data_IF_586283139064
#
_entry.id   IF_586283139064
#
_cell.length_a   1.000
_cell.length_b   1.000
_cell.length_c   1.000
_cell.angle_alpha   90.00
_cell.angle_beta   90.00
_cell.angle_gamma   90.00
#
_symmetry.space_group_name_H-M   'P 1'
#
loop_
_entity.id
_entity.type
_entity.pdbx_description
1 polymer ?
#
# COMPACT_ATOMS: atom_id res chain seq x y z
N UNK A 1 13.56 -9.09 16.52
CA UNK A 1 12.31 -10.44 17.08
C UNK A 1 11.48 -10.47 15.65
N UNK A 2 11.84 -11.11 14.42
CA UNK A 2 10.81 -11.30 13.31
C UNK A 2 10.17 -12.79 13.37
N UNK A 3 9.11 -12.66 13.84
CA UNK A 3 8.65 -14.13 13.99
C UNK A 3 7.08 -14.07 13.30
N UNK A 4 6.58 -14.49 12.34
CA UNK A 4 5.22 -14.53 11.09
C UNK A 4 5.09 -13.69 10.54
N UNK A 5 5.43 -13.96 9.37
CA UNK A 5 5.40 -14.14 8.01
C UNK A 5 4.19 -15.09 7.92
N UNK A 6 2.85 -15.49 8.77
CA UNK A 6 2.01 -16.05 8.37
C UNK A 6 1.68 -16.08 6.62
N UNK A 7 2.31 -16.61 5.45
CA UNK A 7 1.43 -16.83 4.72
C UNK A 7 -0.05 -16.75 4.77
N UNK A 8 -1.04 -16.28 4.55
CA UNK A 8 -2.62 -16.56 4.88
C UNK A 8 -2.92 -17.14 3.30
N UNK A 9 -2.26 -17.11 2.18
CA UNK A 9 -2.77 -16.23 0.81
C UNK A 9 -2.88 -17.42 0.11
N UNK A 10 -1.94 -19.00 0.43
CA UNK A 10 -1.71 -20.05 -0.10
C UNK A 10 -3.18 -21.24 -0.39
N UNK A 11 -4.41 -20.58 0.04
CA UNK A 11 -5.43 -21.97 -0.11
C UNK A 11 -6.87 -21.02 -0.19
N UNK A 12 -7.53 -20.16 -0.06
CA UNK A 12 -8.56 -19.91 0.20
C UNK A 12 -9.14 -18.92 -1.09
N UNK A 13 -9.55 -19.59 -2.12
CA UNK A 13 -9.71 -18.49 -3.60
C UNK A 13 -10.91 -17.76 -3.29
N UNK A 14 -11.57 -18.36 -1.92
CA UNK A 14 -12.81 -16.47 -1.98
C UNK A 14 -12.43 -15.77 -0.83
N UNK A 15 -11.45 -15.39 -0.17
CA UNK A 15 -10.81 -14.23 1.34
C UNK A 15 -11.55 -13.00 0.05
N UNK A 16 -12.05 -12.29 0.89
CA UNK A 16 -12.02 -10.83 0.05
C UNK A 16 -11.28 -10.24 1.01
N UNK A 17 -11.34 -8.91 0.99
CA UNK A 17 -10.47 -7.75 1.52
C UNK A 17 -11.59 -7.73 2.82
N UNK A 18 -12.61 -7.48 2.66
CA UNK A 18 -13.23 -7.09 3.90
C UNK A 18 -13.66 -8.37 5.13
N UNK A 19 -13.49 -9.56 4.33
CA UNK A 19 -13.00 -10.51 5.43
C UNK A 19 -11.79 -11.01 6.08
N UNK A 20 -10.48 -10.18 5.68
CA UNK A 20 -9.70 -10.47 5.82
C UNK A 20 -9.14 -9.50 7.12
N UNK A 21 -9.63 -8.23 6.66
CA UNK A 21 -9.51 -6.78 7.79
C UNK A 21 -10.58 -7.62 9.22
N UNK A 22 -11.15 -8.47 8.81
CA UNK A 22 -11.89 -8.59 10.05
C UNK A 22 -11.29 -9.88 10.85
N UNK A 23 -10.41 -10.45 10.12
CA UNK A 23 -9.82 -11.68 10.65
C UNK A 23 -9.13 -11.71 12.06
N UNK A 24 -8.70 -12.60 12.96
CA UNK A 24 -8.29 -12.49 14.18
C UNK A 24 -6.64 -12.16 14.23
N UNK A 25 -5.88 -12.80 13.04
CA UNK A 25 -4.62 -12.28 12.26
C UNK A 25 -4.73 -10.95 12.39
N UNK A 26 -5.18 -9.84 11.89
CA UNK A 26 -5.00 -8.68 11.90
C UNK A 26 -5.36 -8.06 12.76
N UNK A 27 -6.32 -8.55 14.17
CA UNK A 27 -6.54 -7.86 15.03
C UNK A 27 -5.64 -7.76 16.27
N UNK A 28 -4.42 -9.29 16.10
CA UNK A 28 -3.57 -9.39 17.02
C UNK A 28 -2.51 -8.65 16.37
N UNK A 29 -2.59 -8.38 15.35
CA UNK A 29 -1.18 -7.95 14.56
C UNK A 29 -0.74 -6.06 14.82
N UNK A 30 0.40 -5.36 15.40
CA UNK A 30 0.71 -4.27 15.37
C UNK A 30 1.30 -3.74 13.77
N UNK A 31 1.55 -4.32 12.88
CA UNK A 31 1.67 -4.37 11.56
C UNK A 31 1.21 -4.84 10.61
N UNK A 32 0.05 -4.32 9.60
CA UNK A 32 -0.25 -5.06 8.53
C UNK A 32 -0.13 -4.54 7.33
N UNK A 33 0.39 -5.70 6.55
CA UNK A 33 0.97 -5.41 5.10
C UNK A 33 -0.03 -6.39 4.41
N UNK A 34 -0.99 -5.82 3.22
CA UNK A 34 -1.60 -6.40 2.58
C UNK A 34 -1.16 -5.62 1.10
N UNK A 35 -0.20 -7.17 0.20
CA UNK A 35 0.07 -7.22 -1.03
C UNK A 35 -0.34 -8.34 -2.10
N UNK A 36 -1.19 -8.29 -2.98
CA UNK A 36 -1.90 -6.93 -3.73
C UNK A 36 -3.33 -6.46 -2.87
N UNK A 37 -3.62 -5.72 -2.28
CA UNK A 37 -4.82 -5.27 -1.83
C UNK A 37 -6.28 -5.55 -2.71
N UNK A 38 -5.67 -5.14 -4.18
CA UNK A 38 -6.25 -4.83 -5.48
C UNK A 38 -6.87 -6.29 -5.92
N UNK A 39 -5.77 -6.88 -5.74
CA UNK A 39 -6.31 -8.70 -6.07
C UNK A 39 -7.01 -9.46 -5.25
N UNK A 40 -7.62 -8.84 -3.88
CA UNK A 40 -8.75 -9.49 -2.92
C UNK A 40 -9.52 -8.33 -3.16
N UNK A 41 -10.00 -7.42 -4.11
CA UNK A 41 -11.22 -6.13 -4.30
C UNK A 41 -12.36 -7.09 -4.71
N UNK A 42 -13.29 -7.13 -4.64
CA UNK A 42 -15.06 -7.84 -5.51
C UNK A 42 -14.93 -6.41 -6.75
N UNK A 43 -15.23 -7.26 -7.66
CA UNK A 43 -15.16 -6.49 -8.90
C UNK A 43 -16.11 -5.66 -9.36
N UNK A 44 -17.10 -5.61 -7.95
CA UNK A 44 -18.29 -5.09 -8.20
C UNK A 44 -18.61 -4.23 -6.67
N UNK A 45 -18.02 -3.51 -6.01
CA UNK A 45 -17.85 -3.32 -4.70
C UNK A 45 -19.10 -1.88 -4.74
N UNK A 46 -20.09 -2.13 -4.33
CA UNK A 46 -21.09 -1.22 -4.13
C UNK A 46 -21.16 -0.34 -2.94
N UNK A 47 -21.65 1.25 -2.84
CA UNK A 47 -21.36 2.02 -2.29
C UNK A 47 -21.32 1.34 -0.47
N UNK A 48 -22.31 0.76 -0.18
CA UNK A 48 -22.18 0.61 0.97
C UNK A 48 -21.04 -0.71 1.77
N UNK A 49 -20.75 -1.50 0.39
CA UNK A 49 -19.24 -2.17 0.74
C UNK A 49 -18.01 -1.07 0.89
N UNK A 50 -18.06 -0.36 0.35
CA UNK A 50 -17.02 0.72 -0.17
C UNK A 50 -17.00 1.43 1.20
N UNK A 51 -18.33 1.50 1.91
CA UNK A 51 -18.30 2.71 3.23
C UNK A 51 -18.01 1.48 4.04
N UNK A 52 -18.37 0.43 4.59
CA UNK A 52 -17.68 -0.43 5.29
C UNK A 52 -16.08 -0.78 5.53
N UNK A 53 -15.72 -0.70 4.15
CA UNK A 53 -14.49 -0.97 4.05
C UNK A 53 -13.46 -0.21 4.51
N UNK A 54 -14.02 1.19 4.39
CA UNK A 54 -13.27 2.46 4.73
C UNK A 54 -13.57 2.81 6.03
N UNK A 55 -14.50 2.24 6.87
CA UNK A 55 -15.15 2.07 7.93
C UNK A 55 -14.06 1.59 8.86
N UNK A 56 -13.85 0.05 8.55
CA UNK A 56 -12.55 -0.78 8.94
C UNK A 56 -11.23 -0.12 8.78
N UNK A 57 -10.68 0.33 7.83
CA UNK A 57 -9.15 0.77 7.72
C UNK A 57 -9.36 1.88 8.67
N UNK A 58 -9.98 2.99 8.72
CA UNK A 58 -9.85 3.56 9.97
C UNK A 58 -10.16 2.90 11.13
N UNK A 59 -10.85 2.11 11.70
CA UNK A 59 -10.92 1.70 12.94
C UNK A 59 -9.49 0.74 13.28
N UNK A 60 -9.09 0.34 12.19
CA UNK A 60 -7.85 -0.44 12.31
C UNK A 60 -6.77 0.15 12.63
N UNK A 61 -6.69 1.98 11.79
CA UNK A 61 -5.79 2.74 12.72
C UNK A 61 -5.80 3.55 13.54
N UNK A 62 -7.37 3.83 14.30
CA UNK A 62 -7.42 4.26 15.02
C UNK A 62 -6.84 3.40 15.78
N UNK A 63 -6.86 2.62 16.21
CA UNK A 63 -6.57 1.66 16.94
C UNK A 63 -4.83 1.12 17.58
N UNK A 64 -4.45 2.54 17.17
CA UNK A 64 -2.83 2.69 16.69
C UNK A 64 -2.04 1.64 16.08
N UNK A 65 -2.55 0.72 15.06
CA UNK A 65 -2.14 -0.20 14.09
C UNK A 65 -1.73 0.88 13.28
N UNK A 66 -0.40 0.35 12.50
CA UNK A 66 -0.01 0.30 10.85
C UNK A 66 -0.55 -0.61 10.35
N UNK A 67 -1.12 -0.17 9.00
CA UNK A 67 -2.01 -0.61 7.59
C UNK A 67 -0.87 -0.37 6.48
N UNK A 68 -0.34 -0.67 5.76
CA UNK A 68 -0.29 -0.86 4.34
C UNK A 68 -0.82 -1.13 3.50
N UNK A 69 -1.19 -1.32 2.29
CA UNK A 69 -1.77 -1.31 1.43
C UNK A 69 -1.24 -1.15 -0.45
N UNK A 70 -0.89 -2.44 -0.64
CA UNK A 70 -0.30 -2.42 -2.21
C UNK A 70 -1.55 -2.50 -2.73
N UNK A 71 -1.73 -1.58 -3.55
CA UNK A 71 -2.57 -1.35 -4.79
C UNK A 71 -2.12 -1.23 -6.31
N UNK A 72 -3.24 -1.84 -7.26
CA UNK A 72 -2.34 -1.40 -8.68
C UNK A 72 -3.47 -0.33 -8.96
N UNK A 73 -2.81 0.52 -9.55
CA UNK A 73 -4.41 1.69 -9.59
C UNK A 73 -5.20 1.23 -11.22
N UNK A 74 -4.55 0.36 -11.65
CA UNK A 74 -5.38 -0.10 -13.00
C UNK A 74 -6.22 -1.26 -12.59
N UNK A 75 -6.26 -2.05 -11.83
CA UNK A 75 -7.39 -2.57 -11.36
C UNK A 75 -8.46 -2.34 -10.51
N UNK A 76 -8.13 -1.04 -9.93
CA UNK A 76 -8.99 -0.71 -8.69
C UNK A 76 -10.09 0.27 -9.45
N UNK A 77 -11.43 0.37 -8.92
CA UNK A 77 -12.40 1.25 -9.37
C UNK A 77 -11.81 3.14 -8.69
N UNK A 78 -12.26 3.82 -9.75
CA UNK A 78 -11.55 4.83 -9.27
C UNK A 78 -11.87 5.79 -8.38
N UNK A 79 -13.29 5.71 -7.91
CA UNK A 79 -14.15 6.09 -6.50
C UNK A 79 -13.06 5.39 -4.94
N UNK A 80 -13.20 4.17 -4.99
CA UNK A 80 -12.15 3.58 -4.49
C UNK A 80 -10.68 3.99 -3.76
N UNK A 81 -10.24 4.09 -5.35
CA UNK A 81 -8.41 4.70 -4.94
C UNK A 81 -8.75 6.20 -4.63
N UNK A 82 -9.83 7.33 -5.21
CA UNK A 82 -9.84 8.29 -4.58
C UNK A 82 -10.10 8.54 -3.01
N UNK A 83 -11.02 7.47 -2.53
CA UNK A 83 -11.27 7.55 -1.15
C UNK A 83 -9.92 6.72 -0.11
N UNK A 84 -9.06 5.97 -1.12
CA UNK A 84 -7.90 5.19 -0.16
C UNK A 84 -6.95 6.12 -0.01
N UNK A 85 -6.59 7.10 -1.14
CA UNK A 85 -5.54 8.03 -1.36
C UNK A 85 -6.11 9.23 -0.51
N UNK A 86 -7.26 9.74 -0.28
CA UNK A 86 -7.48 10.81 0.75
C UNK A 86 -7.67 10.72 1.78
N UNK A 87 -7.43 9.25 2.84
CA UNK A 87 -8.14 9.05 4.05
C UNK A 87 -6.43 8.23 4.68
N UNK A 88 -5.56 7.73 3.75
CA UNK A 88 -4.37 7.36 4.07
C UNK A 88 -3.39 8.71 4.22
N UNK A 89 -1.98 8.31 5.62
CA UNK A 89 -2.00 9.35 6.77
C UNK A 89 -0.57 9.35 5.29
N UNK A 90 -0.37 8.54 4.33
CA UNK A 90 1.20 8.17 3.47
C UNK A 90 0.73 7.60 2.42
N UNK A 91 0.93 8.39 1.06
CA UNK A 91 0.58 7.95 0.01
C UNK A 91 2.04 8.15 -1.01
N UNK A 92 2.28 6.63 -1.45
CA UNK A 92 3.54 6.19 -2.06
C UNK A 92 3.08 5.93 -3.69
N UNK A 93 3.30 6.85 -4.74
CA UNK A 93 3.22 6.38 -5.92
C UNK A 93 4.70 5.44 -6.41
N UNK A 94 4.72 4.25 -6.21
CA UNK A 94 5.55 4.13 -7.61
C UNK A 94 6.15 4.27 -8.87
N UNK A 95 6.43 4.81 -9.65
CA UNK A 95 6.33 5.56 -10.96
C UNK A 95 8.08 4.70 -11.40
N UNK A 96 7.37 4.43 -12.98
CA UNK A 96 8.68 3.75 -13.90
C UNK A 96 8.46 4.81 -15.48
N UNK A 97 9.72 4.94 -15.56
CA UNK A 97 10.05 6.14 -16.62
C UNK A 97 10.90 5.52 -17.25
N UNK A 98 11.00 5.87 -19.05
CA UNK A 98 11.69 5.70 -19.64
C UNK A 98 12.75 6.90 -20.01
N UNK A 99 13.66 6.95 -19.88
CA UNK A 99 15.00 8.61 -20.26
C UNK A 99 15.82 8.12 -20.67
N UNK A 100 16.15 8.21 -22.11
CA UNK A 100 17.87 8.25 -22.85
C UNK A 100 17.29 6.54 -23.24
N UNK A 101 16.40 6.00 -23.12
CA UNK A 101 16.62 4.11 -23.61
C UNK A 101 16.84 3.88 -22.35
N UNK A 102 17.08 4.13 -21.11
CA UNK A 102 17.31 3.68 -19.51
C UNK A 102 15.94 3.81 -18.66
N UNK A 103 15.61 2.60 -18.19
CA UNK A 103 14.49 2.46 -17.14
C UNK A 103 15.07 3.08 -16.41
N UNK A 104 14.07 4.28 -15.70
CA UNK A 104 14.29 4.85 -13.90
C UNK A 104 12.74 4.58 -13.67
N UNK A 105 13.36 4.45 -11.91
CA UNK A 105 11.94 4.29 -11.01
C UNK A 105 12.01 4.68 -9.94
N UNK A 106 11.02 5.32 -9.94
CA UNK A 106 11.36 6.63 -8.47
C UNK A 106 10.33 6.01 -7.65
N UNK A 107 10.23 6.25 -6.28
CA UNK A 107 8.89 6.40 -5.27
C UNK A 107 9.13 7.79 -5.60
N UNK A 108 7.27 8.16 -5.23
CA UNK A 108 6.79 9.51 -5.74
C UNK A 108 5.94 9.61 -4.47
N UNK A 109 6.25 10.52 -2.88
CA UNK A 109 5.52 10.71 -1.90
C UNK A 109 4.14 12.04 -2.75
N UNK A 110 3.40 11.51 -2.46
CA UNK A 110 2.02 12.24 -2.71
C UNK A 110 1.59 12.85 -2.00
N UNK A 111 1.29 12.05 -0.48
CA UNK A 111 1.13 12.53 0.55
C UNK A 111 1.68 12.10 1.72
N UNK A 112 1.87 13.02 2.64
CA UNK A 112 2.24 12.77 3.79
C UNK A 112 2.21 13.63 5.15
N UNK A 113 0.86 13.37 5.64
CA UNK A 113 0.62 13.96 6.61
C UNK A 113 1.49 13.65 7.90
N UNK A 114 1.59 14.72 8.99
CA UNK A 114 2.18 14.58 9.93
C UNK A 114 3.79 14.55 9.74
N UNK A 115 4.17 15.12 8.65
CA UNK A 115 5.60 15.19 8.84
C UNK A 115 6.29 15.72 10.11
N UNK A 116 7.11 15.15 10.32
CA UNK A 116 7.93 16.62 11.28
C UNK A 116 8.72 17.22 10.95
N UNK A 117 9.03 17.02 9.50
CA UNK A 117 9.96 18.30 8.61
C UNK A 117 10.04 17.90 7.09
N UNK A 118 10.99 18.62 6.04
CA UNK A 118 10.59 18.40 4.98
C UNK A 118 10.83 17.22 4.36
N UNK A 119 10.13 16.50 3.59
CA UNK A 119 9.86 15.43 2.92
C UNK A 119 10.70 15.46 2.04
N UNK A 120 11.09 14.82 1.36
CA UNK A 120 11.57 14.23 -0.29
C UNK A 120 10.52 13.72 -1.09
N UNK A 121 10.23 14.36 -2.03
CA UNK A 121 8.99 14.19 -2.25
C UNK A 121 9.05 13.46 -3.83
N UNK A 122 10.45 12.89 -4.17
CA UNK A 122 11.48 11.87 -5.02
C UNK A 122 12.49 11.29 -4.51
N UNK A 123 12.15 9.65 -4.54
CA UNK A 123 13.23 8.80 -4.19
C UNK A 123 13.54 8.05 -5.35
N UNK A 124 14.75 8.31 -6.64
CA UNK A 124 15.11 7.31 -6.93
C UNK A 124 15.42 5.68 -6.30
N UNK A 125 15.18 4.85 -7.58
CA UNK A 125 15.89 3.62 -6.65
C UNK A 125 16.04 2.39 -7.84
N UNK A 126 16.80 1.06 -7.63
CA UNK A 126 17.18 0.45 -8.37
C UNK A 126 17.28 -0.61 -7.67
N UNK A 127 17.46 -2.11 -8.36
CA UNK A 127 17.38 -3.50 -7.54
C UNK A 127 18.82 -3.76 -8.54
N UNK A 128 19.80 -4.45 -7.80
CA UNK A 128 21.03 -4.91 -8.22
C UNK A 128 21.47 -6.26 -7.65
N UNK A 129 21.90 -7.13 -8.87
CA UNK A 129 21.48 -8.90 -8.45
C UNK A 129 22.28 -8.94 -6.84
N UNK A 130 23.43 -8.33 -6.97
CA UNK A 130 24.44 -8.13 -5.57
C UNK A 130 24.39 -7.77 -4.34
N UNK A 131 23.39 -6.99 -4.61
CA UNK A 131 22.80 -5.78 -3.48
C UNK A 131 21.76 -5.78 -3.04
N UNK A 132 21.02 -6.14 -4.09
CA UNK A 132 19.39 -5.83 -3.36
C UNK A 132 18.73 -4.81 -3.88
N UNK A 133 18.08 -4.01 -3.47
CA UNK A 133 17.18 -2.88 -3.59
C UNK A 133 18.05 -1.44 -2.79
N UNK A 134 18.48 -0.68 -3.80
CA UNK A 134 19.38 0.50 -4.28
C UNK A 134 18.72 1.65 -3.88
N UNK A 135 18.81 2.73 -2.85
CA UNK A 135 17.92 4.32 -3.10
C UNK A 135 19.68 5.19 -3.14
N UNK A 136 19.05 5.56 -4.89
CA UNK A 136 19.69 6.99 -5.30
C UNK A 136 19.88 7.69 -4.74
N UNK A 137 20.78 8.26 -4.10
CA UNK A 137 20.90 9.92 -3.28
C UNK A 137 20.93 11.09 -4.27
N UNK A 138 21.53 10.44 -5.65
CA UNK A 138 22.18 11.04 -6.47
C UNK A 138 20.60 12.64 -7.06
N UNK A 139 19.51 12.58 -6.83
CA UNK A 139 18.11 12.64 -7.93
C UNK A 139 18.28 14.01 -6.62
N UNK A 140 19.09 14.81 -6.29
CA UNK A 140 18.77 16.07 -5.58
C UNK A 140 19.07 17.46 -6.24
N UNK A 141 18.57 17.68 -7.33
CA UNK A 141 19.03 18.99 -7.99
C UNK A 141 17.42 19.51 -8.26
#
# INVERSE_FOLDING_TARGET
VFSRFGSIAESTPDVDLIQLLESEAVELADVVVIDSASSLMPSDLDDASRFQLMQRLRQISSQGRSLMLCVDPVEMDDKLMHNLRSSAEVVLDLMTTMIGGEIKRNVVVTRYLRAAGPVQTSIGWRVEPSMGFIVDITAVS
#
